data_IF_977774547951
#
_entry.id   IF_977774547951
#
_cell.length_a   1.000
_cell.length_b   1.000
_cell.length_c   1.000
_cell.angle_alpha   90.00
_cell.angle_beta   90.00
_cell.angle_gamma   90.00
#
_symmetry.space_group_name_H-M   'P 1'
#
loop_
_entity.id
_entity.type
_entity.pdbx_description
1 polymer ?
#
# COMPACT_ATOMS: atom_id res chain seq x y z
N UNK A 1 21.91 25.50 21.34
CA UNK A 1 20.86 24.74 21.06
C UNK A 1 19.97 23.65 21.49
N UNK A 2 19.36 23.84 22.27
CA UNK A 2 18.66 23.07 23.49
C UNK A 2 17.50 22.96 22.19
N UNK A 3 17.24 21.56 22.20
CA UNK A 3 15.63 20.48 21.63
C UNK A 3 14.73 20.54 22.91
N UNK A 4 14.23 22.02 22.75
CA UNK A 4 12.96 21.45 23.84
C UNK A 4 12.28 20.46 23.53
N UNK A 5 12.32 19.33 24.75
CA UNK A 5 11.28 18.04 24.81
C UNK A 5 10.51 18.60 24.62
N UNK A 6 9.07 18.57 23.85
CA UNK A 6 7.75 18.50 23.71
C UNK A 6 7.60 17.90 24.86
N UNK A 7 6.33 17.76 25.36
CA UNK A 7 5.17 17.39 26.36
C UNK A 7 4.86 15.73 25.29
N UNK A 8 4.94 14.32 26.05
CA UNK A 8 4.56 13.41 25.17
C UNK A 8 3.27 13.67 24.37
N UNK A 9 2.25 14.62 25.29
CA UNK A 9 0.75 14.76 25.29
C UNK A 9 0.71 15.87 24.27
N UNK A 10 1.70 17.04 23.75
CA UNK A 10 2.01 17.68 22.72
C UNK A 10 2.06 17.22 21.68
N UNK A 11 3.13 16.58 21.40
CA UNK A 11 3.64 15.44 20.46
C UNK A 11 2.48 14.84 20.12
N UNK A 12 1.93 13.94 20.51
CA UNK A 12 0.92 13.26 20.04
C UNK A 12 -0.50 13.88 19.86
N UNK A 13 -0.87 15.06 20.27
CA UNK A 13 -1.78 15.98 19.55
C UNK A 13 -1.30 16.70 18.58
N UNK A 14 -0.31 17.27 18.18
CA UNK A 14 0.48 17.44 17.08
C UNK A 14 0.52 16.49 15.76
N UNK A 15 1.13 15.56 15.94
CA UNK A 15 0.69 14.05 15.81
C UNK A 15 -0.63 13.86 15.10
N UNK A 16 -1.75 14.05 15.81
CA UNK A 16 -3.17 13.57 15.23
C UNK A 16 -3.68 14.28 14.31
N UNK A 17 -3.39 15.42 13.81
CA UNK A 17 -3.75 16.75 13.33
C UNK A 17 -2.75 16.06 11.76
N UNK A 18 -1.85 15.55 12.02
CA UNK A 18 -1.01 14.87 10.72
C UNK A 18 -1.20 13.77 10.26
N UNK A 19 -1.76 12.96 10.94
CA UNK A 19 -2.64 11.65 10.95
C UNK A 19 -3.74 11.29 9.88
N UNK A 20 -3.72 11.67 8.38
CA UNK A 20 -4.90 10.96 7.61
C UNK A 20 -5.40 9.77 7.52
N UNK A 21 -6.61 9.56 7.99
CA UNK A 21 -7.34 8.45 7.96
C UNK A 21 -8.09 7.95 7.09
N UNK A 22 -7.80 7.45 5.69
CA UNK A 22 -8.47 7.12 4.53
C UNK A 22 -9.85 6.17 5.24
N UNK A 23 -11.08 6.88 4.54
CA UNK A 23 -12.22 6.66 5.00
C UNK A 23 -12.12 4.93 4.31
N UNK A 24 -13.14 4.06 4.84
CA UNK A 24 -12.84 2.61 4.44
C UNK A 24 -14.80 3.17 3.71
N UNK A 25 -15.13 2.53 2.33
CA UNK A 25 -16.04 2.52 1.72
C UNK A 25 -16.52 1.01 1.22
N UNK A 26 -17.39 0.19 1.55
CA UNK A 26 -18.05 -0.79 0.80
C UNK A 26 -17.79 -1.12 -0.83
N UNK A 27 -17.08 -2.11 -1.23
CA UNK A 27 -16.96 -2.45 -2.47
C UNK A 27 -17.39 -4.02 -2.62
N UNK A 28 -19.02 -4.14 -3.11
CA UNK A 28 -19.31 -5.70 -3.39
C UNK A 28 -18.78 -6.80 -1.89
N UNK A 29 -19.19 -5.82 -1.17
CA UNK A 29 -19.14 -6.75 0.77
C UNK A 29 -18.11 -6.56 1.24
N UNK A 30 -16.60 -5.84 0.55
CA UNK A 30 -15.25 -5.32 1.48
C UNK A 30 -15.20 -3.63 1.70
N UNK A 31 -14.59 -3.75 2.61
CA UNK A 31 -14.07 -2.61 3.07
C UNK A 31 -12.99 -2.51 2.18
N UNK A 32 -12.94 -1.30 1.20
CA UNK A 32 -11.54 -0.42 0.93
C UNK A 32 -11.07 0.58 0.80
N UNK A 33 -9.71 1.30 0.90
CA UNK A 33 -9.63 2.27 1.13
C UNK A 33 -10.53 3.23 -0.33
N UNK A 34 -10.38 4.78 0.50
CA UNK A 34 -12.03 5.44 -0.88
C UNK A 34 -11.12 5.73 -1.85
N UNK A 35 -9.92 5.60 -2.23
CA UNK A 35 -8.85 6.16 -2.58
C UNK A 35 -9.11 4.79 -3.83
N UNK A 36 -9.52 3.41 -3.90
CA UNK A 36 -9.11 2.38 -4.39
C UNK A 36 -11.03 2.65 -4.62
N UNK A 37 -11.79 2.29 -3.66
CA UNK A 37 -13.58 2.29 -3.80
C UNK A 37 -13.79 3.52 -4.87
N UNK A 38 -13.26 4.74 -4.77
CA UNK A 38 -13.74 5.65 -5.64
C UNK A 38 -13.32 5.29 -6.78
N UNK A 39 -12.39 4.81 -7.42
CA UNK A 39 -11.97 4.39 -8.86
C UNK A 39 -12.30 3.21 -9.19
N UNK A 40 -13.20 2.39 -8.74
CA UNK A 40 -13.79 1.14 -8.93
C UNK A 40 -13.92 0.70 -10.27
N UNK A 41 -14.49 1.54 -10.96
CA UNK A 41 -14.56 1.07 -12.38
C UNK A 41 -13.11 1.24 -12.89
N UNK A 42 -12.66 2.16 -13.20
CA UNK A 42 -11.37 2.01 -13.76
C UNK A 42 -10.44 0.42 -13.56
N UNK A 43 -10.92 -0.37 -12.26
CA UNK A 43 -9.74 -1.04 -12.57
C UNK A 43 -10.74 -2.72 -12.56
N UNK A 44 -11.78 -2.21 -12.53
CA UNK A 44 -12.90 -3.45 -12.77
C UNK A 44 -12.70 -3.32 -14.42
N UNK A 45 -12.79 -2.43 -15.38
CA UNK A 45 -12.58 -2.42 -16.75
C UNK A 45 -10.89 -2.84 -17.27
N UNK A 46 -10.52 -2.93 -16.62
CA UNK A 46 -8.73 -3.31 -17.40
C UNK A 46 -8.81 -4.67 -17.66
N UNK A 47 -8.07 -4.65 -19.00
CA UNK A 47 -8.01 -5.44 -19.99
C UNK A 47 -6.75 -5.53 -20.05
N UNK A 48 -6.12 -6.73 -18.94
CA UNK A 48 -4.68 -7.51 -18.96
C UNK A 48 -4.30 -7.86 -20.32
N UNK A 49 -2.93 -7.97 -20.85
CA UNK A 49 -2.53 -8.89 -21.49
C UNK A 49 -1.99 -10.21 -21.49
N UNK A 50 -2.61 -11.63 -22.23
CA UNK A 50 -2.48 -12.51 -22.26
C UNK A 50 -0.65 -12.98 -21.37
N UNK A 51 -0.03 -11.87 -21.63
CA UNK A 51 1.61 -12.34 -21.22
C UNK A 51 1.78 -11.27 -19.91
N UNK A 52 1.22 -10.95 -18.90
CA UNK A 52 0.96 -10.26 -17.83
C UNK A 52 1.10 -11.02 -16.66
N UNK A 53 1.82 -10.97 -15.54
CA UNK A 53 1.70 -11.89 -15.03
C UNK A 53 0.96 -11.07 -13.33
N UNK A 54 0.03 -11.80 -12.63
CA UNK A 54 -0.41 -11.54 -11.58
C UNK A 54 -0.04 -12.03 -10.12
N UNK A 55 0.46 -10.95 -9.39
CA UNK A 55 0.58 -11.42 -7.76
C UNK A 55 -0.78 -11.10 -7.07
N UNK A 56 -1.37 -11.67 -6.81
CA UNK A 56 -2.54 -11.70 -5.43
C UNK A 56 -1.76 -11.95 -4.00
N UNK A 57 -1.92 -10.48 -3.19
CA UNK A 57 -1.76 -11.08 -1.45
C UNK A 57 -2.57 -10.37 -0.84
N UNK A 58 -2.89 -11.06 -0.06
CA UNK A 58 -3.39 -9.75 1.44
C UNK A 58 -2.42 -8.97 1.88
N UNK A 59 -3.23 -7.61 2.35
CA UNK A 59 -2.37 -7.03 2.68
C UNK A 59 -1.43 -7.28 4.00
N UNK A 60 -0.50 -6.80 4.02
CA UNK A 60 0.83 -7.36 4.80
C UNK A 60 1.22 -8.83 4.92
N UNK A 61 0.79 -9.58 4.10
CA UNK A 61 0.93 -11.02 3.67
C UNK A 61 2.56 -11.08 3.15
N UNK A 62 3.19 -10.09 3.27
CA UNK A 62 4.95 -10.15 3.21
C UNK A 62 5.29 -9.76 1.67
N UNK A 63 4.21 -8.95 1.03
CA UNK A 63 4.25 -8.37 -0.27
C UNK A 63 6.00 -8.08 0.22
N UNK A 64 6.80 -7.12 0.98
CA UNK A 64 7.98 -6.72 0.97
C UNK A 64 8.88 -7.96 0.77
N UNK A 65 8.94 -9.42 0.94
CA UNK A 65 9.98 -10.47 1.08
C UNK A 65 9.79 -11.21 -0.29
N UNK A 66 8.40 -11.41 -0.89
CA UNK A 66 8.08 -11.37 -2.17
C UNK A 66 8.62 -11.05 -3.40
N UNK A 67 8.39 -9.30 -2.98
CA UNK A 67 9.05 -8.82 -4.39
C UNK A 67 10.56 -8.36 -4.74
N UNK A 68 11.19 -8.66 -2.90
CA UNK A 68 12.51 -8.62 -2.81
C UNK A 68 13.04 -10.11 -3.27
N UNK A 69 12.16 -11.30 -3.36
CA UNK A 69 12.93 -12.19 -4.06
C UNK A 69 12.88 -12.04 -5.87
N UNK A 70 11.76 -12.20 -5.75
CA UNK A 70 11.29 -11.90 -7.40
C UNK A 70 12.35 -10.53 -8.06
N UNK A 71 12.88 -9.62 -7.86
CA UNK A 71 13.74 -8.93 -8.21
C UNK A 71 15.05 -9.89 -8.08
N UNK A 72 15.34 -10.21 -7.08
CA UNK A 72 16.14 -10.84 -7.14
C UNK A 72 16.68 -12.38 -7.88
N UNK A 73 15.55 -12.84 -8.26
CA UNK A 73 15.87 -14.20 -8.94
C UNK A 73 15.59 -13.33 -10.96
N UNK A 74 15.02 -12.28 -10.81
CA UNK A 74 15.09 -11.60 -12.19
C UNK A 74 16.50 -11.00 -12.64
N UNK A 75 16.90 -10.80 -11.32
CA UNK A 75 18.36 -10.43 -11.51
C UNK A 75 19.48 -11.71 -12.06
N UNK A 76 18.89 -12.89 -11.79
CA UNK A 76 19.57 -14.19 -11.64
C UNK A 76 19.43 -14.59 -13.14
N UNK A 77 18.29 -14.41 -13.76
CA UNK A 77 18.13 -14.99 -15.33
C UNK A 77 18.42 -14.08 -16.29
N UNK A 78 18.64 -12.37 -15.80
CA UNK A 78 19.25 -11.65 -16.81
C UNK A 78 21.08 -11.25 -16.71
N UNK A 79 21.86 -12.18 -16.10
CA UNK A 79 23.15 -12.21 -16.11
C UNK A 79 23.83 -13.17 -17.26
N UNK A 80 24.84 -12.47 -17.58
CA UNK A 80 25.63 -13.42 -19.21
C UNK A 80 26.26 -15.20 -18.65
#
# INVERSE_FOLDING_TARGET
>A
MEKELLSYEEAIKRAGDALHRFPLKDVQGIPLMSTIADNWQSIWEFCPDPSDLLISTYPKAGWDVAGLLWFQFSLSENSP
#
